data_IF_623457319599
#
_entry.id   IF_623457319599
#
_cell.length_a   1.000
_cell.length_b   1.000
_cell.length_c   1.000
_cell.angle_alpha   90.00
_cell.angle_beta   90.00
_cell.angle_gamma   90.00
#
_symmetry.space_group_name_H-M   'P 1'
#
loop_
_entity.id
_entity.type
_entity.pdbx_description
1 polymer ?
#
# COMPACT_ATOMS: atom_id res chain seq x y z
N UNK A 1 15.90 -62.13 31.30
CA UNK A 1 16.98 -62.08 32.33
C UNK A 1 18.13 -61.88 31.27
N UNK A 2 18.99 -61.12 32.10
CA UNK A 2 20.17 -60.64 31.80
C UNK A 2 20.78 -59.86 29.87
N UNK A 3 20.87 -58.39 30.45
CA UNK A 3 21.80 -57.86 31.01
C UNK A 3 23.45 -57.98 30.90
N UNK A 4 23.63 -57.10 29.51
CA UNK A 4 25.21 -56.47 29.65
C UNK A 4 25.52 -55.25 29.17
N UNK A 5 25.84 -54.26 30.06
CA UNK A 5 26.03 -52.85 30.01
C UNK A 5 27.47 -52.88 29.32
N UNK A 6 28.16 -51.87 28.79
CA UNK A 6 29.61 -51.70 28.26
C UNK A 6 29.56 -50.40 27.93
N UNK A 7 30.10 -49.60 28.27
CA UNK A 7 30.11 -48.01 28.31
C UNK A 7 31.17 -47.06 27.85
N UNK A 8 30.95 -45.99 26.82
CA UNK A 8 31.55 -44.84 27.33
C UNK A 8 32.85 -44.56 25.79
N UNK A 9 32.33 -43.79 24.76
CA UNK A 9 33.25 -42.63 24.92
C UNK A 9 32.91 -41.33 23.60
N UNK A 10 33.29 -40.26 24.47
CA UNK A 10 32.68 -39.18 23.82
C UNK A 10 33.66 -38.54 22.57
N UNK A 11 33.41 -38.19 21.52
CA UNK A 11 34.22 -37.80 20.03
C UNK A 11 33.83 -36.01 20.23
N UNK A 12 35.01 -35.64 21.17
CA UNK A 12 35.30 -34.20 20.66
C UNK A 12 35.75 -33.78 19.46
N UNK A 13 35.94 -32.21 18.99
CA UNK A 13 35.98 -32.10 17.68
C UNK A 13 37.86 -31.58 17.76
N UNK A 14 38.67 -32.14 16.55
CA UNK A 14 39.85 -31.94 17.01
C UNK A 14 40.34 -30.24 16.29
N UNK A 15 41.16 -29.26 17.01
CA UNK A 15 41.66 -27.99 17.02
C UNK A 15 43.01 -28.92 16.43
N UNK A 16 43.59 -27.74 15.13
CA UNK A 16 45.53 -27.58 15.53
C UNK A 16 45.42 -26.64 14.73
N UNK A 17 46.90 -26.75 14.79
CA UNK A 17 47.39 -24.80 14.91
C UNK A 17 47.70 -24.19 13.94
N UNK A 18 47.60 -22.60 14.27
CA UNK A 18 48.14 -21.56 13.22
C UNK A 18 50.09 -21.51 13.32
N UNK A 19 50.59 -21.45 12.36
CA UNK A 19 51.93 -20.74 12.26
C UNK A 19 52.40 -20.67 11.10
N UNK A 20 51.84 -19.22 11.02
CA UNK A 20 53.12 -17.84 10.25
C UNK A 20 54.13 -18.82 9.54
N UNK A 21 54.13 -18.24 7.96
CA UNK A 21 55.74 -17.91 6.79
C UNK A 21 55.04 -16.85 6.41
N UNK A 22 56.46 -15.62 6.78
CA UNK A 22 56.28 -14.36 6.43
C UNK A 22 57.17 -14.36 4.88
N UNK A 23 56.62 -13.84 3.99
CA UNK A 23 56.90 -13.47 2.64
C UNK A 23 56.86 -11.76 2.14
N UNK A 24 57.89 -11.21 2.06
CA UNK A 24 57.85 -9.36 1.98
C UNK A 24 57.04 -9.21 0.79
N UNK A 25 55.80 -8.49 0.09
CA UNK A 25 56.18 -7.65 -0.68
C UNK A 25 55.80 -6.15 -0.40
N UNK A 26 56.97 -5.09 -0.71
CA UNK A 26 57.11 -3.90 -0.77
C UNK A 26 55.18 -3.26 -1.35
N UNK A 27 54.42 -2.61 -0.37
CA UNK A 27 53.95 -1.68 -1.25
C UNK A 27 54.07 -0.18 -1.04
N UNK A 28 54.20 0.20 -2.05
CA UNK A 28 55.04 1.72 -2.21
C UNK A 28 53.76 2.55 -1.83
N UNK A 29 54.25 3.49 -0.86
CA UNK A 29 52.82 5.22 -0.30
C UNK A 29 52.76 5.96 -1.20
N UNK A 30 51.64 6.00 -2.53
CA UNK A 30 51.69 7.33 -3.19
C UNK A 30 51.31 8.41 -1.92
N UNK A 31 51.72 9.56 -2.17
CA UNK A 31 52.31 11.05 -1.59
C UNK A 31 51.06 11.61 -1.69
N UNK A 32 50.96 13.00 -0.50
CA UNK A 32 49.46 13.16 -0.39
C UNK A 32 49.67 14.40 -2.03
N UNK A 33 48.33 14.86 -2.30
CA UNK A 33 48.23 15.56 -3.76
C UNK A 33 47.13 16.01 -3.29
N UNK A 34 46.75 17.05 -2.55
CA UNK A 34 45.50 18.10 -2.81
C UNK A 34 44.24 18.17 -2.28
N UNK A 35 43.83 18.48 -1.46
CA UNK A 35 42.57 18.09 -0.30
C UNK A 35 41.79 19.31 -1.04
N UNK A 36 41.04 18.69 -1.41
CA UNK A 36 39.98 19.67 -1.97
C UNK A 36 38.91 19.65 -0.61
N UNK A 37 38.59 21.01 -0.58
CA UNK A 37 38.17 21.16 0.72
C UNK A 37 36.79 21.70 -0.06
N UNK A 38 35.97 20.43 0.63
CA UNK A 38 34.45 20.82 0.17
C UNK A 38 33.96 22.09 1.20
N UNK A 39 33.86 23.24 0.43
CA UNK A 39 33.35 24.41 1.12
C UNK A 39 31.57 24.01 1.41
N UNK A 40 31.34 23.36 1.80
CA UNK A 40 30.22 23.51 2.89
C UNK A 40 29.69 24.71 3.69
N UNK A 41 28.99 25.34 2.06
CA UNK A 41 28.45 26.48 2.77
C UNK A 41 27.45 26.45 3.73
N UNK A 42 27.42 26.60 4.90
CA UNK A 42 26.09 26.47 5.93
C UNK A 42 25.23 27.60 4.96
N UNK A 43 24.20 26.70 4.85
CA UNK A 43 22.99 27.39 4.18
C UNK A 43 22.29 28.17 5.59
N UNK A 44 22.46 29.60 5.66
CA UNK A 44 22.41 30.66 6.79
C UNK A 44 20.89 30.21 7.04
N UNK A 45 20.53 29.32 8.21
CA UNK A 45 19.23 28.96 8.77
C UNK A 45 18.22 30.59 8.74
N UNK A 46 17.56 30.55 8.32
CA UNK A 46 16.75 31.67 8.05
C UNK A 46 16.18 31.86 9.55
N UNK A 47 15.59 32.46 10.11
CA UNK A 47 15.10 32.74 11.51
C UNK A 47 13.76 32.93 11.64
N UNK A 48 13.13 32.68 10.42
CA UNK A 48 11.83 32.45 10.15
C UNK A 48 11.07 31.18 9.81
N UNK A 49 12.01 30.27 9.72
CA UNK A 49 11.14 29.10 9.78
C UNK A 49 9.60 28.61 10.40
N UNK A 50 9.55 28.95 10.52
CA UNK A 50 7.72 28.60 11.32
C UNK A 50 6.98 29.49 10.13
N UNK A 51 7.27 30.41 9.16
CA UNK A 51 6.13 30.50 8.49
C UNK A 51 6.58 30.20 7.13
N UNK A 52 7.44 29.02 7.24
CA UNK A 52 7.53 28.41 5.57
C UNK A 52 6.44 27.34 5.75
N UNK A 53 6.21 26.79 6.47
CA UNK A 53 4.77 25.85 6.28
C UNK A 53 3.58 25.99 5.89
N UNK A 54 3.12 25.63 4.61
CA UNK A 54 2.31 26.04 3.95
C UNK A 54 1.32 26.07 5.16
N UNK A 55 0.08 27.20 4.77
CA UNK A 55 -1.03 27.08 5.87
C UNK A 55 -1.69 26.40 5.06
N UNK A 56 -1.98 25.12 5.11
CA UNK A 56 -3.06 24.42 4.29
C UNK A 56 -4.46 23.86 5.14
N UNK A 57 -5.30 24.18 4.52
CA UNK A 57 -6.46 23.78 5.15
C UNK A 57 -6.56 22.34 5.35
N UNK A 58 -6.50 21.99 6.52
CA UNK A 58 -6.60 20.37 6.94
C UNK A 58 -8.16 19.82 7.47
N UNK A 59 -9.27 21.03 6.92
CA UNK A 59 -10.79 20.31 7.16
C UNK A 59 -11.11 18.51 6.80
N UNK A 60 -10.93 18.56 5.40
CA UNK A 60 -10.66 17.08 4.81
C UNK A 60 -9.72 16.96 3.63
N UNK A 61 -10.11 15.61 3.40
CA UNK A 61 -8.75 15.07 2.46
C UNK A 61 -9.44 15.90 0.68
N UNK A 62 -9.92 16.54 0.83
CA UNK A 62 -10.10 17.14 -0.61
C UNK A 62 -9.50 19.14 -0.57
N UNK A 63 -9.89 19.27 0.54
CA UNK A 63 -8.94 20.82 0.78
C UNK A 63 -7.71 20.14 1.03
N UNK A 64 -7.22 19.54 0.88
CA UNK A 64 -5.64 19.65 0.95
C UNK A 64 -5.00 19.57 -0.33
N UNK A 65 -5.86 19.76 -1.21
CA UNK A 65 -5.43 19.20 -2.68
C UNK A 65 -5.96 20.62 -3.47
N UNK A 66 -5.79 21.77 -3.00
CA UNK A 66 -6.52 22.92 -3.74
C UNK A 66 -6.63 23.41 -5.49
N UNK A 67 -5.46 22.94 -5.62
CA UNK A 67 -4.86 23.14 -7.08
C UNK A 67 -5.72 22.30 -7.92
N UNK A 68 -5.90 20.57 -7.75
CA UNK A 68 -6.19 19.26 -8.31
C UNK A 68 -7.49 19.83 -8.39
N UNK A 69 -7.91 19.69 -6.85
CA UNK A 69 -9.38 19.47 -6.29
C UNK A 69 -9.93 20.81 -5.55
N UNK A 70 -10.42 22.52 -6.94
CA UNK A 70 -10.84 23.24 -6.44
C UNK A 70 -11.79 23.46 -5.13
N UNK A 71 -12.81 22.38 -6.07
CA UNK A 71 -14.74 22.48 -5.52
C UNK A 71 -14.97 21.71 -4.48
N UNK A 72 -13.55 21.36 -3.46
CA UNK A 72 -14.15 20.50 -2.59
C UNK A 72 -14.78 18.96 -2.67
N UNK A 73 -14.85 18.30 -1.92
CA UNK A 73 -15.74 16.94 -2.29
C UNK A 73 -17.07 16.97 -2.80
N UNK A 74 -17.64 15.92 -3.72
CA UNK A 74 -19.02 16.01 -4.11
C UNK A 74 -19.98 16.02 -2.87
N UNK A 75 -21.05 16.28 -3.02
CA UNK A 75 -21.86 16.16 -4.26
C UNK A 75 -21.97 17.54 -5.35
N UNK A 76 -20.98 18.57 -4.90
CA UNK A 76 -20.43 20.00 -6.02
C UNK A 76 -20.77 19.40 -7.58
N UNK A 77 -21.66 19.84 -8.09
CA UNK A 77 -21.86 19.65 -9.41
C UNK A 77 -20.87 19.71 -10.25
N UNK A 78 -19.52 20.53 -10.00
CA UNK A 78 -18.23 20.72 -10.54
C UNK A 78 -17.16 19.57 -10.18
N UNK A 79 -17.70 18.97 -9.25
CA UNK A 79 -16.51 17.69 -8.17
C UNK A 79 -16.82 16.44 -9.02
N UNK A 80 -16.88 15.57 -9.62
CA UNK A 80 -16.63 14.19 -10.60
C UNK A 80 -15.97 13.65 -9.43
N UNK A 81 -16.72 12.32 -9.25
CA UNK A 81 -15.77 11.31 -8.55
C UNK A 81 -14.56 10.92 -8.97
N UNK A 82 -14.57 10.87 -10.12
CA UNK A 82 -12.89 10.71 -10.89
C UNK A 82 -12.09 11.59 -10.62
N UNK A 83 -10.76 11.37 -10.42
CA UNK A 83 -9.39 12.51 -9.78
C UNK A 83 -8.77 12.26 -11.05
N UNK A 84 -7.93 13.60 -12.03
CA UNK A 84 -6.55 13.20 -12.33
C UNK A 84 -5.84 12.66 -11.29
N UNK A 85 -5.47 11.47 -11.47
CA UNK A 85 -4.33 10.67 -10.76
C UNK A 85 -3.11 11.48 -10.77
N UNK A 86 -2.52 11.93 -12.28
CA UNK A 86 -1.26 12.57 -12.67
C UNK A 86 -1.27 13.69 -12.05
N UNK A 87 -2.45 14.80 -11.83
CA UNK A 87 -2.17 16.57 -11.36
C UNK A 87 -2.12 15.65 -9.53
N UNK A 88 -2.84 15.05 -9.54
CA UNK A 88 -2.83 14.63 -7.91
C UNK A 88 -1.44 14.71 -7.16
N UNK A 89 -0.82 14.07 -8.14
CA UNK A 89 0.44 12.79 -7.50
C UNK A 89 1.56 14.29 -7.80
N UNK A 90 1.41 15.25 -8.93
CA UNK A 90 2.25 16.34 -9.03
C UNK A 90 1.84 17.76 -8.04
N UNK A 91 0.62 17.55 -7.74
CA UNK A 91 0.19 18.21 -6.48
C UNK A 91 0.67 18.10 -4.86
N UNK A 92 0.47 16.38 -4.66
CA UNK A 92 1.02 15.91 -3.19
C UNK A 92 2.27 15.86 -3.68
N UNK A 93 3.39 15.62 -4.50
CA UNK A 93 4.78 15.53 -4.40
C UNK A 93 5.70 17.20 -4.40
N UNK A 94 4.66 18.46 -4.58
CA UNK A 94 5.28 19.58 -4.10
C UNK A 94 4.99 20.06 -2.93
N UNK A 95 4.04 19.45 -2.49
CA UNK A 95 3.65 19.67 -1.05
C UNK A 95 4.43 18.84 0.12
N UNK A 96 4.36 17.82 -0.26
CA UNK A 96 5.46 17.17 0.52
C UNK A 96 6.84 17.79 0.21
N UNK A 97 7.27 17.92 -0.68
CA UNK A 97 8.90 18.55 -0.73
C UNK A 97 8.62 19.81 0.00
N UNK A 98 7.91 20.92 0.12
CA UNK A 98 7.59 21.67 1.09
C UNK A 98 7.37 21.52 2.54
N UNK A 99 6.86 20.24 3.02
CA UNK A 99 6.55 20.23 4.31
C UNK A 99 7.33 18.68 5.00
N UNK A 100 8.43 18.90 4.06
CA UNK A 100 9.45 17.84 4.67
C UNK A 100 9.74 17.98 5.74
N UNK A 101 10.16 17.10 7.06
CA UNK A 101 10.50 17.46 8.37
C UNK A 101 11.97 17.57 8.57
N UNK A 102 12.98 17.24 7.77
CA UNK A 102 14.09 17.95 7.44
C UNK A 102 14.49 19.06 7.24
N UNK A 103 13.24 19.97 6.71
CA UNK A 103 13.49 20.99 6.79
C UNK A 103 13.03 21.99 7.48
N UNK A 104 13.13 22.00 8.84
CA UNK A 104 12.21 22.47 9.85
C UNK A 104 13.87 22.06 11.39
N UNK A 105 14.06 23.21 11.73
CA UNK A 105 14.43 22.71 13.46
C UNK A 105 13.53 21.92 14.09
N UNK A 106 14.35 21.49 14.96
CA UNK A 106 13.77 20.45 15.82
C UNK A 106 12.36 21.37 16.92
N UNK A 107 11.34 20.99 17.20
CA UNK A 107 10.60 21.42 17.89
C UNK A 107 9.17 21.74 17.14
N UNK A 108 8.42 22.32 17.87
CA UNK A 108 7.33 22.81 17.47
C UNK A 108 7.15 22.66 15.83
N UNK A 109 7.87 23.13 14.79
CA UNK A 109 7.50 23.66 13.13
C UNK A 109 8.38 21.99 12.59
N UNK A 110 9.10 21.01 13.14
CA UNK A 110 9.62 19.71 12.93
C UNK A 110 7.77 18.91 13.22
N UNK A 111 7.37 19.02 14.49
CA UNK A 111 6.30 18.49 14.63
C UNK A 111 5.23 18.18 13.90
N UNK A 112 4.83 19.87 13.23
CA UNK A 112 4.11 20.12 12.35
C UNK A 112 3.91 19.68 11.24
N UNK A 113 5.53 19.99 10.46
CA UNK A 113 5.47 19.34 9.28
C UNK A 113 5.55 17.85 9.27
N UNK A 114 6.03 17.15 10.43
CA UNK A 114 5.37 15.53 10.62
C UNK A 114 4.38 14.95 10.11
N UNK A 115 3.33 15.85 11.62
CA UNK A 115 1.93 15.83 10.94
C UNK A 115 1.64 16.00 9.87
N UNK A 116 1.78 17.21 9.36
CA UNK A 116 1.01 17.46 7.85
C UNK A 116 1.84 16.54 6.96
N UNK A 117 2.72 16.31 6.72
CA UNK A 117 3.55 15.06 6.06
C UNK A 117 2.73 13.91 5.76
N UNK A 118 2.16 13.19 7.34
CA UNK A 118 1.49 12.16 7.37
C UNK A 118 0.15 12.16 6.99
N UNK A 119 -0.43 13.35 7.42
CA UNK A 119 -1.79 13.65 7.05
C UNK A 119 -2.01 13.75 4.85
N UNK A 120 -0.98 14.26 4.86
CA UNK A 120 -0.99 14.58 3.09
C UNK A 120 -0.19 13.02 2.75
N UNK A 121 0.34 11.63 3.25
CA UNK A 121 0.29 10.61 2.62
C UNK A 121 -1.26 10.01 2.63
N UNK A 122 -1.52 10.23 4.04
CA UNK A 122 -2.89 9.28 4.09
C UNK A 122 -4.06 10.05 2.93
N UNK A 123 -3.90 10.88 3.04
CA UNK A 123 -4.85 12.09 1.80
C UNK A 123 -4.46 11.46 0.55
N UNK A 124 -3.67 11.70 0.01
CA UNK A 124 -3.22 11.23 -1.54
C UNK A 124 -3.62 9.61 -1.09
N UNK A 125 -3.57 8.47 -0.56
CA UNK A 125 -3.73 7.44 -0.54
C UNK A 125 -4.89 6.92 -0.69
N UNK A 126 -5.57 7.49 0.07
CA UNK A 126 -7.08 8.04 0.01
C UNK A 126 -7.59 8.25 -1.29
N UNK A 127 -7.52 9.08 -1.62
CA UNK A 127 -7.79 10.04 -2.90
C UNK A 127 -7.54 9.26 -3.96
N UNK A 128 -6.35 8.38 -3.67
CA UNK A 128 -5.76 8.07 -5.36
C UNK A 128 -6.25 6.63 -5.75
N UNK A 129 -6.90 5.85 -4.60
CA UNK A 129 -7.85 4.76 -4.71
C UNK A 129 -9.41 5.17 -4.72
N UNK A 130 -10.11 4.52 -5.95
CA UNK A 130 -11.41 4.81 -5.92
C UNK A 130 -12.42 4.09 -4.62
N UNK A 131 -12.17 3.29 -4.26
CA UNK A 131 -12.83 2.28 -3.50
C UNK A 131 -12.24 3.45 -1.86
N UNK A 132 -11.10 3.29 -1.62
CA UNK A 132 -11.03 4.28 -0.38
C UNK A 132 -11.84 5.39 -0.31
N UNK A 133 -11.52 5.99 -1.93
CA UNK A 133 -12.08 7.72 -1.95
C UNK A 133 -14.05 7.51 -1.57
N UNK A 134 -14.33 6.44 -2.19
CA UNK A 134 -15.79 5.93 -2.11
C UNK A 134 -15.95 6.04 -0.77
N UNK A 135 -15.24 5.08 0.03
CA UNK A 135 -15.47 4.73 1.68
C UNK A 135 -15.29 6.10 2.84
N UNK A 136 -14.54 6.99 2.57
CA UNK A 136 -14.39 8.27 2.86
C UNK A 136 -15.31 9.18 2.74
N UNK A 137 -16.01 9.12 1.60
CA UNK A 137 -16.88 9.95 0.91
C UNK A 137 -18.07 9.63 2.21
N UNK A 138 -18.53 8.29 2.63
CA UNK A 138 -19.44 7.74 2.92
C UNK A 138 -19.44 8.17 4.47
N UNK A 139 -18.09 8.06 4.96
CA UNK A 139 -17.86 8.43 6.14
C UNK A 139 -17.70 9.59 6.38
N UNK A 140 -17.38 10.78 5.29
CA UNK A 140 -17.19 12.38 5.54
C UNK A 140 -18.89 12.92 5.65
N UNK A 141 -19.77 12.26 4.33
CA UNK A 141 -21.08 12.81 4.29
C UNK A 141 -21.95 12.19 5.06
N UNK A 142 -21.89 10.93 5.43
CA UNK A 142 -23.26 10.33 5.67
C UNK A 142 -22.27 9.43 7.23
N UNK A 143 -21.13 9.57 7.99
CA UNK A 143 -20.86 8.85 8.93
C UNK A 143 -21.15 7.89 9.09
N UNK A 144 -21.26 6.77 7.88
CA UNK A 144 -21.09 5.30 7.44
C UNK A 144 -19.31 4.65 7.22
N UNK A 145 -19.21 4.52 8.33
CA UNK A 145 -18.16 3.26 8.30
C UNK A 145 -18.42 2.00 7.88
N UNK A 146 -17.66 1.56 6.43
CA UNK A 146 -17.99 -0.19 5.44
C UNK A 146 -16.83 -0.76 5.77
N UNK A 147 -15.77 -0.16 6.75
CA UNK A 147 -14.18 -0.73 7.26
C UNK A 147 -14.31 -0.91 8.42
N UNK A 148 -15.58 -0.75 9.27
CA UNK A 148 -15.42 -1.34 10.66
C UNK A 148 -15.99 -2.88 10.62
N UNK A 149 -15.10 -3.03 11.59
CA UNK A 149 -15.64 -4.88 12.14
C UNK A 149 -16.85 -5.23 12.33
N UNK A 150 -17.94 -4.40 13.00
CA UNK A 150 -19.29 -4.59 13.17
C UNK A 150 -19.71 -4.40 12.24
N UNK A 151 -19.30 -3.71 10.85
CA UNK A 151 -19.64 -3.94 9.53
C UNK A 151 -19.76 -5.04 8.94
N UNK A 152 -18.69 -5.62 8.99
CA UNK A 152 -18.15 -6.47 8.39
C UNK A 152 -19.55 -8.22 8.39
N UNK A 153 -19.82 -8.10 9.73
CA UNK A 153 -20.96 -9.15 9.89
C UNK A 153 -22.63 -8.78 9.20
N UNK A 154 -22.66 -7.32 8.71
CA UNK A 154 -23.57 -6.52 8.33
C UNK A 154 -23.34 -7.02 7.18
N UNK A 155 -22.46 -6.51 6.48
CA UNK A 155 -21.68 -6.26 5.22
C UNK A 155 -21.86 -7.94 3.93
N UNK A 156 -21.50 -9.15 4.97
CA UNK A 156 -21.60 -10.41 4.27
C UNK A 156 -22.81 -10.52 4.02
N UNK A 157 -24.29 -9.79 4.92
CA UNK A 157 -25.74 -10.24 4.72
C UNK A 157 -25.81 -8.89 3.62
N UNK A 158 -25.17 -8.23 3.32
CA UNK A 158 -25.36 -7.24 2.19
C UNK A 158 -24.73 -7.50 0.59
N UNK A 159 -24.28 -8.91 0.77
CA UNK A 159 -23.81 -9.25 -0.15
C UNK A 159 -24.76 -9.79 -1.58
N UNK A 160 -25.11 -9.65 -2.44
CA UNK A 160 -25.83 -10.07 -3.43
C UNK A 160 -25.43 -11.51 -3.59
N UNK A 161 -26.61 -12.49 -3.53
CA UNK A 161 -26.16 -13.68 -4.33
C UNK A 161 -25.50 -14.16 -5.38
N UNK A 162 -25.15 -12.86 -6.80
CA UNK A 162 -24.63 -13.04 -7.51
C UNK A 162 -23.25 -13.01 -7.62
N UNK A 163 -22.86 -12.05 -6.22
CA UNK A 163 -21.40 -11.60 -6.17
C UNK A 163 -20.85 -12.97 -5.42
N UNK A 164 -21.51 -13.79 -4.59
CA UNK A 164 -21.37 -15.09 -3.48
C UNK A 164 -21.15 -16.70 -4.61
N UNK A 165 -21.41 -16.10 -5.63
CA UNK A 165 -21.54 -17.39 -6.76
C UNK A 165 -20.59 -16.84 -7.34
N UNK A 166 -20.12 -15.54 -7.85
CA UNK A 166 -19.01 -15.51 -8.74
C UNK A 166 -17.70 -15.55 -7.70
N UNK A 167 -17.34 -15.38 -6.53
CA UNK A 167 -16.40 -15.73 -5.80
C UNK A 167 -16.25 -16.99 -5.60
N UNK A 168 -17.67 -17.89 -5.57
CA UNK A 168 -17.34 -19.45 -5.23
C UNK A 168 -16.42 -19.81 -6.62
N UNK A 169 -17.31 -19.47 -7.71
CA UNK A 169 -16.14 -19.96 -9.10
C UNK A 169 -14.91 -19.53 -9.43
N UNK A 170 -14.25 -18.58 -8.61
CA UNK A 170 -13.04 -18.10 -8.45
C UNK A 170 -11.99 -19.13 -7.96
N UNK A 171 -12.84 -19.46 -6.68
CA UNK A 171 -12.01 -20.55 -5.67
C UNK A 171 -11.68 -21.93 -6.63
N UNK A 172 -13.28 -21.99 -6.97
CA UNK A 172 -13.03 -23.27 -7.93
C UNK A 172 -12.44 -23.89 -9.10
N UNK A 173 -12.28 -22.55 -9.70
CA UNK A 173 -11.27 -22.72 -10.96
C UNK A 173 -9.70 -22.90 -10.25
N UNK A 174 -9.74 -22.42 -8.52
CA UNK A 174 -8.15 -22.15 -8.13
C UNK A 174 -7.99 -24.03 -7.96
N UNK A 175 -9.35 -24.51 -7.47
CA UNK A 175 -9.15 -25.76 -6.88
C UNK A 175 -8.30 -26.62 -7.93
N UNK A 176 -9.52 -26.48 -9.18
CA UNK A 176 -9.12 -27.16 -10.42
C UNK A 176 -7.93 -27.38 -11.07
N UNK A 177 -7.41 -25.75 -10.70
CA UNK A 177 -5.33 -25.81 -11.02
C UNK A 177 -5.00 -26.23 -10.33
N UNK A 178 -5.27 -26.33 -8.80
CA UNK A 178 -4.01 -27.53 -8.64
C UNK A 178 -4.33 -28.62 -8.22
N UNK A 179 -5.83 -29.37 -8.80
CA UNK A 179 -5.47 -30.78 -8.87
C UNK A 179 -5.12 -31.16 -10.61
N UNK A 180 -5.12 -30.22 -11.39
CA UNK A 180 -4.70 -30.29 -13.13
C UNK A 180 -3.05 -30.70 -12.74
N UNK A 181 -2.48 -32.12 -13.22
CA UNK A 181 -0.80 -32.67 -13.29
C UNK A 181 -0.35 -31.43 -14.34
N UNK A 182 -0.90 -30.15 -14.79
CA UNK A 182 -0.60 -29.63 -15.75
C UNK A 182 0.75 -28.86 -15.57
N UNK A 183 1.56 -28.57 -16.72
CA UNK A 183 2.92 -27.83 -16.55
C UNK A 183 2.36 -26.43 -16.30
N UNK A 184 3.24 -26.34 -14.86
CA UNK A 184 3.02 -24.86 -14.23
C UNK A 184 2.97 -23.63 -15.30
N UNK A 185 3.23 -23.49 -16.43
CA UNK A 185 3.04 -22.86 -17.26
C UNK A 185 1.32 -22.07 -17.71
N UNK A 186 0.68 -23.64 -17.96
CA UNK A 186 -0.68 -23.25 -18.12
C UNK A 186 -1.56 -23.06 -17.10
N UNK A 187 -1.11 -23.55 -15.79
CA UNK A 187 -1.43 -22.57 -14.56
C UNK A 187 -1.19 -21.26 -14.58
N UNK A 188 -0.24 -20.65 -14.99
CA UNK A 188 0.43 -19.45 -15.01
C UNK A 188 -0.35 -18.87 -15.89
N UNK A 189 -0.83 -19.46 -16.93
CA UNK A 189 -1.63 -18.23 -18.13
C UNK A 189 -3.24 -18.64 -17.62
N UNK A 190 -3.79 -19.11 -17.04
CA UNK A 190 -5.51 -19.16 -16.88
C UNK A 190 -5.08 -18.00 -15.36
N UNK A 191 -4.31 -17.95 -14.54
CA UNK A 191 -4.49 -17.11 -13.48
C UNK A 191 -4.10 -15.72 -13.95
N UNK A 192 -3.25 -15.56 -14.94
CA UNK A 192 -2.85 -14.21 -15.79
C UNK A 192 -4.55 -13.73 -16.16
N UNK A 193 -5.66 -14.83 -17.08
CA UNK A 193 -6.25 -14.73 -17.63
C UNK A 193 -7.87 -13.87 -16.04
N UNK A 194 -7.37 -14.82 -15.43
CA UNK A 194 -8.33 -14.36 -13.78
C UNK A 194 -8.34 -12.84 -13.28
N UNK A 195 -6.47 -12.47 -13.27
CA UNK A 195 -6.59 -11.99 -13.07
C UNK A 195 -7.14 -10.27 -14.36
N UNK A 196 -7.23 -10.67 -15.32
CA UNK A 196 -7.47 -10.01 -16.28
C UNK A 196 -8.93 -9.44 -16.10
N UNK A 197 -9.78 -11.04 -16.05
CA UNK A 197 -11.16 -10.76 -15.52
C UNK A 197 -11.48 -10.31 -14.05
N UNK A 198 -10.93 -9.91 -13.38
CA UNK A 198 -11.13 -9.25 -12.03
C UNK A 198 -10.75 -8.11 -12.34
N UNK A 199 -9.65 -7.38 -13.07
CA UNK A 199 -9.73 -5.92 -13.17
C UNK A 199 -10.71 -5.38 -14.16
N UNK A 200 -11.37 -5.88 -14.87
CA UNK A 200 -12.21 -5.56 -15.25
C UNK A 200 -13.47 -5.43 -14.36
N UNK A 201 -13.54 -6.65 -13.46
CA UNK A 201 -15.25 -6.15 -12.97
C UNK A 201 -14.64 -5.38 -11.65
N UNK A 202 -13.35 -5.10 -11.29
CA UNK A 202 -13.25 -3.85 -10.40
C UNK A 202 -13.06 -2.76 -11.65
N UNK A 203 -13.16 -2.38 -12.92
CA UNK A 203 -13.06 -1.50 -13.30
C UNK A 203 -14.61 -0.80 -13.31
N UNK A 204 -15.52 -2.03 -13.63
CA UNK A 204 -16.83 -1.75 -14.10
C UNK A 204 -17.48 -1.16 -12.70
N UNK A 205 -16.93 -1.92 -11.51
CA UNK A 205 -17.59 -1.54 -10.14
C UNK A 205 -17.56 -0.24 -10.04
N UNK A 206 -16.16 0.19 -10.00
CA UNK A 206 -15.76 1.85 -9.57
C UNK A 206 -16.44 2.65 -10.66
N UNK A 207 -16.93 2.49 -11.57
CA UNK A 207 -18.02 3.24 -12.76
C UNK A 207 -19.12 3.25 -12.18
N UNK A 208 -19.58 1.99 -12.11
CA UNK A 208 -21.03 1.91 -11.29
C UNK A 208 -20.68 2.94 -9.94
N UNK A 209 -19.85 2.49 -8.98
CA UNK A 209 -19.97 3.78 -7.72
C UNK A 209 -19.63 4.93 -8.25
N UNK A 210 -19.38 5.63 -9.20
CA UNK A 210 -18.92 6.83 -9.75
C UNK A 210 -20.40 7.24 -9.40
N UNK A 211 -21.45 6.93 -10.55
CA UNK A 211 -22.62 6.76 -10.85
C UNK A 211 -23.41 7.09 -9.45
N UNK A 212 -23.11 6.07 -8.76
CA UNK A 212 -24.08 6.15 -7.49
C UNK A 212 -23.54 7.26 -6.37
N UNK A 213 -22.10 7.80 -6.76
CA UNK A 213 -21.75 8.80 -5.98
C UNK A 213 -22.48 10.92 -6.27
N UNK A 214 -22.98 10.28 -7.88
CA UNK A 214 -22.93 11.59 -8.32
C UNK A 214 -24.75 11.69 -8.61
N UNK A 215 -25.33 10.71 -8.42
CA UNK A 215 -26.72 10.45 -8.11
C UNK A 215 -26.73 10.55 -6.31
N UNK A 216 -25.99 10.26 -5.24
CA UNK A 216 -26.54 10.56 -4.26
C UNK A 216 -26.97 9.45 -3.63
N UNK A 217 -26.69 7.40 -4.29
CA UNK A 217 -27.31 6.82 -3.74
C UNK A 217 -26.32 5.83 -2.52
N UNK A 218 -26.64 6.45 -1.55
CA UNK A 218 -25.90 6.05 -0.31
C UNK A 218 -25.74 5.01 -0.14
N UNK A 219 -27.07 4.42 0.10
CA UNK A 219 -27.00 2.92 -0.13
C UNK A 219 -26.58 1.49 -0.96
N UNK A 220 -26.92 2.02 -2.36
CA UNK A 220 -25.82 1.32 -3.39
C UNK A 220 -24.51 1.92 -3.15
N UNK A 221 -23.48 2.54 -2.76
CA UNK A 221 -22.40 3.28 -2.68
C UNK A 221 -22.13 2.06 -1.58
N UNK A 222 -22.65 2.17 -0.33
CA UNK A 222 -22.53 1.05 0.58
C UNK A 222 -22.76 -0.26 0.18
N UNK A 223 -23.24 -0.64 -0.78
CA UNK A 223 -23.42 -2.21 -1.44
C UNK A 223 -22.38 -2.30 -2.10
N UNK A 224 -22.04 -1.21 -2.98
CA UNK A 224 -20.86 -1.75 -4.22
C UNK A 224 -19.80 -1.66 -3.30
N UNK A 225 -19.21 -0.57 -2.36
CA UNK A 225 -17.87 -0.93 -1.69
C UNK A 225 -17.82 -2.30 -1.04
N UNK A 226 -18.87 -2.61 -0.56
CA UNK A 226 -18.52 -4.34 -0.08
C UNK A 226 -18.21 -5.26 -0.76
N UNK A 227 -19.14 -4.87 -2.50
CA UNK A 227 -19.01 -5.82 -3.48
C UNK A 227 -17.34 -5.76 -4.20
N UNK A 228 -16.96 -4.20 -3.99
CA UNK A 228 -15.93 -4.13 -4.38
C UNK A 228 -14.26 -4.56 -3.65
N UNK A 229 -14.60 -4.85 -2.79
CA UNK A 229 -13.50 -4.89 -0.91
C UNK A 229 -13.36 -6.44 -1.60
N UNK A 230 -14.10 -7.04 -1.88
CA UNK A 230 -14.17 -8.79 -2.40
C UNK A 230 -13.86 -8.99 -3.51
N UNK A 231 -13.44 -8.37 -4.63
CA UNK A 231 -13.01 -8.24 -5.82
C UNK A 231 -11.21 -7.41 -6.24
N UNK A 232 -11.03 -7.03 -4.96
CA UNK A 232 -9.74 -5.88 -4.33
C UNK A 232 -9.29 -7.19 -3.41
N UNK A 233 -9.78 -8.49 -2.94
CA UNK A 233 -9.00 -9.12 -2.01
C UNK A 233 -8.72 -10.66 -3.19
N UNK A 234 -9.93 -10.85 -4.34
CA UNK A 234 -9.38 -11.69 -5.09
C UNK A 234 -8.54 -11.51 -5.89
N UNK A 235 -8.46 -10.11 -6.07
CA UNK A 235 -7.13 -9.79 -7.15
C UNK A 235 -5.56 -9.82 -5.95
N UNK A 236 -5.82 -9.55 -4.97
CA UNK A 236 -4.84 -9.67 -3.64
C UNK A 236 -4.10 -11.06 -3.89
N UNK A 237 -5.28 -11.79 -3.60
CA UNK A 237 -5.39 -13.50 -3.72
C UNK A 237 -4.47 -14.41 -4.80
N UNK A 238 -4.94 -13.64 -6.16
CA UNK A 238 -4.77 -13.70 -7.38
C UNK A 238 -3.29 -13.31 -7.63
N UNK A 239 -2.57 -12.64 -7.40
CA UNK A 239 -1.39 -12.06 -7.06
C UNK A 239 -0.50 -12.68 -6.09
N UNK A 240 -0.86 -12.80 -5.08
CA UNK A 240 0.17 -14.02 -4.09
C UNK A 240 -0.20 -15.81 -4.61
N UNK A 241 -1.13 -16.00 -5.17
CA UNK A 241 -1.25 -16.97 -6.18
C UNK A 241 0.22 -17.83 -6.50
N UNK A 242 0.66 -19.06 -6.28
CA UNK A 242 1.79 -19.81 -6.69
C UNK A 242 1.50 -21.18 -6.97
N UNK A 243 1.89 -21.97 -7.79
CA UNK A 243 1.75 -23.48 -8.46
C UNK A 243 1.32 -24.34 -7.11
N UNK A 244 0.26 -25.11 -6.98
CA UNK A 244 0.35 -25.55 -6.17
C UNK A 244 -1.12 -25.11 -4.85
N UNK A 245 -0.85 -24.05 -4.66
CA UNK A 245 -2.17 -23.41 -4.31
C UNK A 245 -3.67 -23.86 -4.73
N UNK A 246 -4.44 -24.51 -3.37
CA UNK A 246 -5.76 -24.82 -3.84
C UNK A 246 -6.89 -23.94 -3.50
N UNK A 247 -6.46 -22.60 -2.31
CA UNK A 247 -7.46 -21.59 -2.08
C UNK A 247 -6.68 -20.45 -1.88
N UNK A 248 -7.49 -19.31 -2.02
CA UNK A 248 -6.88 -17.90 -2.32
C UNK A 248 -7.29 -17.30 -1.13
N UNK A 249 -6.69 -16.41 -0.12
CA UNK A 249 -7.52 -15.87 1.38
C UNK A 249 -8.29 -15.00 0.80
N UNK A 250 -9.56 -14.99 1.13
CA UNK A 250 -10.44 -13.77 1.45
C UNK A 250 -10.02 -12.97 2.12
N UNK A 251 -9.85 -11.87 2.35
CA UNK A 251 -9.86 -10.94 3.52
C UNK A 251 -10.83 -9.96 3.47
N UNK A 252 -11.89 -10.31 4.58
CA UNK A 252 -13.59 -9.64 4.66
C UNK A 252 -13.09 -8.27 5.45
#
# INVERSE_FOLDING_TARGET
MAALRTTLQWLRPRSAPISQLFANRAYQIPTPSTLRAFTTTPQTLNPNTENDIPNINITNYYTLFPSTLPSGPPPNPETKFDIPLRTLRAEFLSLQNRTHPDKYPPGAPKQKAEALSALLNEAYRTLSDPLARAQYLLKIQHNIDVTAEDSAATDKQALDPETLMAVMEVQERIEELAEEEGSGEEAEKVIEEMKGENRERVEEGVKVLGEMVERGDVEGMRRECVRLRFWYSVGEGLKEWTPGVREIRLVH
#
